data_IF_901025508054
#
_entry.id   IF_901025508054
#
_cell.length_a   1.000
_cell.length_b   1.000
_cell.length_c   1.000
_cell.angle_alpha   90.00
_cell.angle_beta   90.00
_cell.angle_gamma   90.00
#
_symmetry.space_group_name_H-M   'P 1'
#
loop_
_entity.id
_entity.type
_entity.pdbx_description
1 polymer ?
#
# COMPACT_ATOMS: atom_id res chain seq x y z
N UNK A 1 3.35 32.75 11.91
CA UNK A 1 3.48 31.57 10.94
C UNK A 1 3.36 30.55 11.65
N UNK A 2 2.28 29.62 11.59
CA UNK A 2 2.16 28.06 11.79
C UNK A 2 2.67 26.86 11.18
N UNK A 3 3.90 26.62 11.74
CA UNK A 3 4.94 25.91 11.12
C UNK A 3 4.34 24.28 11.15
N UNK A 4 3.82 23.83 11.88
CA UNK A 4 3.14 22.54 12.13
C UNK A 4 1.66 22.89 10.63
N UNK A 5 2.03 23.61 9.67
CA UNK A 5 0.60 23.75 9.16
C UNK A 5 1.87 23.79 7.64
N UNK A 6 2.00 22.24 7.06
CA UNK A 6 2.87 21.94 6.33
C UNK A 6 2.65 20.42 5.25
N UNK A 7 3.30 20.41 4.26
CA UNK A 7 2.52 19.32 3.18
C UNK A 7 4.25 18.45 2.43
N UNK A 8 4.13 17.34 2.71
CA UNK A 8 5.24 16.99 2.29
C UNK A 8 4.41 15.58 0.93
N UNK A 9 4.82 15.65 -0.62
CA UNK A 9 4.68 14.90 -2.04
C UNK A 9 5.61 14.57 -2.07
N UNK A 10 5.87 12.97 -2.46
CA UNK A 10 6.60 12.23 -3.10
C UNK A 10 6.73 12.20 -4.23
N UNK A 11 7.81 12.38 -5.60
CA UNK A 11 7.93 12.55 -6.57
C UNK A 11 6.80 11.35 -6.55
N UNK A 12 6.93 10.03 -6.59
CA UNK A 12 6.58 9.16 -6.85
C UNK A 12 4.91 8.87 -6.58
N UNK A 13 4.24 10.09 -5.96
CA UNK A 13 2.80 10.30 -5.59
C UNK A 13 2.16 11.22 -6.60
N UNK A 14 3.27 12.18 -7.48
CA UNK A 14 2.90 13.15 -8.13
C UNK A 14 2.02 12.52 -9.06
N UNK A 15 1.11 13.03 -10.01
CA UNK A 15 0.57 12.51 -11.18
C UNK A 15 0.91 13.85 -12.05
N UNK A 16 1.08 14.95 -11.83
CA UNK A 16 0.84 16.23 -12.89
C UNK A 16 1.18 17.08 -12.01
N UNK A 17 2.11 18.34 -12.58
CA UNK A 17 2.65 19.38 -12.69
C UNK A 17 1.97 20.16 -13.74
N UNK A 18 1.67 21.55 -13.03
CA UNK A 18 0.93 22.30 -14.24
C UNK A 18 0.72 23.49 -13.85
N UNK A 19 0.93 24.70 -14.45
CA UNK A 19 0.18 26.10 -14.06
C UNK A 19 -1.11 25.98 -14.51
N UNK A 20 -1.64 26.76 -13.77
CA UNK A 20 -3.36 27.18 -14.65
C UNK A 20 -4.33 27.85 -13.88
N UNK A 21 -4.77 29.01 -14.05
CA UNK A 21 -5.12 29.89 -13.86
C UNK A 21 -6.31 29.88 -12.31
N UNK A 22 -6.26 30.65 -11.37
CA UNK A 22 -7.04 30.75 -10.55
C UNK A 22 -8.02 31.69 -10.34
N UNK A 23 -8.65 31.64 -9.09
CA UNK A 23 -9.61 33.24 -8.87
C UNK A 23 -8.53 34.07 -8.61
N UNK A 24 -7.11 33.65 -8.49
CA UNK A 24 -6.40 34.82 -8.14
C UNK A 24 -4.93 35.32 -8.57
N UNK A 25 -5.39 34.27 -9.87
CA UNK A 25 -4.58 34.49 -11.26
C UNK A 25 -3.55 33.35 -11.23
N UNK A 26 -2.77 33.36 -12.03
CA UNK A 26 -1.93 31.97 -12.32
C UNK A 26 -1.06 31.03 -10.71
N UNK A 27 -1.25 30.16 -10.54
CA UNK A 27 -0.62 29.47 -9.38
C UNK A 27 -0.51 27.90 -10.36
N UNK A 28 0.65 27.59 -9.67
CA UNK A 28 1.65 25.98 -9.65
C UNK A 28 0.42 24.77 -8.98
N UNK A 29 -0.24 24.31 -9.83
CA UNK A 29 -1.00 22.76 -9.44
C UNK A 29 -0.47 21.75 -9.34
N UNK A 30 -0.09 20.90 -8.25
CA UNK A 30 0.50 19.33 -8.57
C UNK A 30 -0.84 18.84 -7.99
N UNK A 31 -1.39 17.44 -8.76
CA UNK A 31 -2.00 17.12 -8.72
C UNK A 31 -1.36 15.93 -8.24
N UNK A 32 -2.15 14.71 -6.93
CA UNK A 32 -1.59 13.46 -6.50
C UNK A 32 -2.12 12.28 -7.54
N UNK A 33 -1.82 11.08 -7.14
CA UNK A 33 -2.45 10.03 -8.08
C UNK A 33 -3.51 9.36 -7.52
N UNK A 34 -4.53 8.33 -8.28
CA UNK A 34 -5.75 7.75 -7.31
C UNK A 34 -5.32 6.91 -6.35
N UNK A 35 -4.25 6.12 -6.05
CA UNK A 35 -3.97 5.37 -4.86
C UNK A 35 -3.52 6.00 -3.77
N UNK A 36 -3.38 7.15 -4.02
CA UNK A 36 -2.65 7.95 -2.32
C UNK A 36 -3.97 9.74 -2.36
N UNK A 37 -4.93 9.57 -2.76
CA UNK A 37 -6.07 9.95 -2.37
C UNK A 37 -6.63 11.25 -4.06
N UNK A 38 -5.72 11.34 -4.82
CA UNK A 38 -6.16 12.07 -5.87
C UNK A 38 -6.56 14.01 -5.37
N UNK A 39 -5.62 14.11 -4.96
CA UNK A 39 -5.59 15.54 -4.07
C UNK A 39 -4.99 16.38 -5.82
N UNK A 40 -5.71 17.87 -5.20
CA UNK A 40 -5.38 18.85 -6.18
C UNK A 40 -4.55 20.11 -5.01
N UNK A 41 -3.66 20.46 -4.97
CA UNK A 41 -2.67 21.17 -4.39
C UNK A 41 -2.10 22.67 -5.10
N UNK A 42 -2.63 23.70 -4.57
CA UNK A 42 -2.47 24.48 -5.64
C UNK A 42 -1.59 25.84 -4.59
N UNK A 43 -0.63 26.50 -5.13
CA UNK A 43 0.19 27.30 -4.90
C UNK A 43 0.67 28.77 -5.70
N UNK A 44 0.03 30.04 -5.04
CA UNK A 44 0.43 31.07 -5.71
C UNK A 44 1.84 31.31 -5.38
N UNK A 45 2.48 31.51 -6.31
CA UNK A 45 4.02 31.84 -6.39
C UNK A 45 4.30 33.26 -6.94
N UNK A 46 4.51 34.37 -6.29
CA UNK A 46 5.03 35.69 -7.35
C UNK A 46 6.64 36.01 -6.93
N UNK A 47 7.07 36.69 -7.90
CA UNK A 47 6.71 37.51 -9.13
C UNK A 47 6.53 35.98 -10.06
N UNK A 48 5.65 36.23 -11.22
CA UNK A 48 5.08 35.23 -12.16
C UNK A 48 6.60 34.50 -12.65
N UNK A 49 7.71 35.20 -12.96
CA UNK A 49 8.72 34.68 -13.68
C UNK A 49 9.25 33.77 -12.43
N UNK A 50 9.07 33.54 -11.11
CA UNK A 50 9.64 32.66 -10.19
C UNK A 50 9.13 31.04 -10.15
N UNK A 51 7.43 31.66 -10.40
CA UNK A 51 6.39 30.23 -10.69
C UNK A 51 6.82 29.45 -11.86
N UNK A 52 7.31 30.40 -13.14
CA UNK A 52 7.63 29.27 -14.21
C UNK A 52 9.30 28.65 -13.70
N UNK A 53 9.49 29.26 -13.20
CA UNK A 53 11.14 28.56 -13.20
C UNK A 53 11.06 27.49 -11.85
N UNK A 54 9.95 27.58 -11.03
CA UNK A 54 9.91 26.69 -9.80
C UNK A 54 9.05 25.29 -10.60
N UNK A 55 7.85 25.89 -11.44
CA UNK A 55 7.08 25.14 -12.59
C UNK A 55 8.14 23.87 -13.41
N UNK A 56 9.17 24.36 -13.70
CA UNK A 56 9.97 24.05 -15.07
C UNK A 56 11.34 23.44 -13.60
N UNK A 57 11.54 23.86 -13.09
CA UNK A 57 12.10 22.78 -11.92
C UNK A 57 12.02 21.44 -11.41
N UNK A 58 10.38 21.60 -11.03
CA UNK A 58 9.62 21.15 -10.36
C UNK A 58 9.43 19.52 -11.12
N UNK A 59 9.13 19.62 -12.65
CA UNK A 59 8.78 19.27 -13.78
C UNK A 59 9.81 18.10 -14.31
N UNK A 60 11.18 18.89 -14.19
CA UNK A 60 12.22 18.26 -14.65
C UNK A 60 13.07 17.38 -13.62
N UNK A 61 13.07 17.44 -12.25
CA UNK A 61 13.14 16.06 -11.21
C UNK A 61 12.24 15.35 -11.11
N UNK A 62 10.69 15.54 -11.40
CA UNK A 62 9.75 14.43 -10.99
C UNK A 62 10.08 13.93 -12.48
N UNK A 63 10.18 13.84 -13.86
CA UNK A 63 10.59 13.28 -14.49
C UNK A 63 11.87 12.86 -14.49
N UNK A 64 12.88 13.10 -14.19
CA UNK A 64 14.24 12.23 -13.59
C UNK A 64 14.22 11.09 -12.69
N UNK A 65 13.30 11.36 -11.18
CA UNK A 65 13.07 10.45 -9.90
C UNK A 65 12.16 9.19 -11.30
N UNK A 66 11.28 9.87 -12.22
CA UNK A 66 10.21 8.91 -12.48
C UNK A 66 10.81 8.03 -13.21
N UNK A 67 11.98 8.01 -13.97
CA UNK A 67 12.56 7.33 -14.90
C UNK A 67 13.92 6.88 -14.21
N UNK A 68 14.12 7.12 -12.71
CA UNK A 68 14.71 5.95 -11.81
C UNK A 68 14.61 6.46 -10.57
N UNK A 69 13.58 5.55 -9.80
CA UNK A 69 13.04 6.05 -8.82
C UNK A 69 14.05 5.73 -7.18
N UNK A 70 14.40 6.88 -6.63
CA UNK A 70 14.50 6.28 -5.20
C UNK A 70 13.26 6.02 -4.31
N UNK A 71 14.01 4.74 -4.11
CA UNK A 71 12.89 3.79 -3.26
C UNK A 71 12.98 4.48 -1.34
N UNK A 72 14.34 5.05 -1.27
CA UNK A 72 14.85 5.23 0.03
C UNK A 72 15.45 3.57 1.13
N UNK A 73 15.13 2.62 0.02
CA UNK A 73 15.35 1.34 0.82
C UNK A 73 17.03 1.59 0.42
N UNK A 74 17.91 1.31 2.03
CA UNK A 74 18.88 1.82 2.31
C UNK A 74 19.34 0.15 3.16
N UNK A 75 20.32 -0.45 2.21
CA UNK A 75 20.90 -2.06 2.45
C UNK A 75 22.63 -1.97 2.78
N UNK A 76 23.08 -2.63 3.80
CA UNK A 76 24.24 -2.85 4.02
C UNK A 76 24.74 -4.18 2.88
N UNK A 77 25.80 -3.98 2.20
CA UNK A 77 26.40 -5.38 2.01
C UNK A 77 26.78 -6.73 2.95
N UNK A 78 26.92 -6.31 3.69
CA UNK A 78 26.94 -7.05 4.79
C UNK A 78 25.67 -7.98 4.91
N UNK A 79 24.75 -7.24 5.18
CA UNK A 79 23.58 -8.13 5.27
C UNK A 79 23.18 -8.59 4.47
N UNK A 80 23.50 -8.49 2.77
CA UNK A 80 23.42 -9.03 2.22
C UNK A 80 23.77 -10.57 1.99
N UNK A 81 25.32 -10.67 2.68
CA UNK A 81 25.79 -11.70 3.04
C UNK A 81 25.51 -12.46 3.77
N UNK A 82 24.67 -11.81 4.90
CA UNK A 82 24.10 -12.71 5.31
C UNK A 82 22.67 -13.18 5.39
N UNK A 83 22.26 -12.77 4.23
CA UNK A 83 21.02 -13.07 3.46
C UNK A 83 21.15 -13.82 2.77
N UNK A 84 21.57 -14.11 1.70
CA UNK A 84 22.17 -14.12 0.34
C UNK A 84 23.08 -16.00 0.89
N UNK A 85 24.19 -15.61 2.25
CA UNK A 85 25.50 -16.49 2.28
C UNK A 85 25.39 -16.85 3.74
N UNK A 86 23.90 -16.89 4.53
CA UNK A 86 23.86 -17.57 5.06
C UNK A 86 23.77 -19.41 4.93
N UNK A 87 24.89 -20.44 5.72
CA UNK A 87 24.75 -21.81 5.53
C UNK A 87 23.00 -21.87 5.39
N UNK A 88 22.56 -22.20 3.83
CA UNK A 88 21.47 -23.18 3.87
C UNK A 88 21.85 -24.63 4.43
N UNK A 89 21.36 -24.95 5.38
CA UNK A 89 21.39 -26.29 5.81
C UNK A 89 22.09 -26.92 4.76
N UNK A 90 22.72 -27.65 4.16
CA UNK A 90 23.32 -28.53 3.12
C UNK A 90 22.52 -29.31 2.85
N UNK A 91 21.55 -29.48 1.96
CA UNK A 91 21.59 -30.36 0.93
C UNK A 91 21.04 -29.95 -0.74
N UNK A 92 21.83 -29.54 -1.13
CA UNK A 92 21.14 -29.15 -3.02
C UNK A 92 21.49 -30.19 -3.13
N UNK A 93 20.50 -30.94 -3.23
CA UNK A 93 20.08 -32.23 -4.47
C UNK A 93 19.72 -30.93 -5.83
N UNK A 94 20.89 -31.11 -6.78
CA UNK A 94 20.94 -31.10 -7.95
C UNK A 94 19.40 -30.43 -8.71
N UNK A 95 18.66 -29.49 -8.43
CA UNK A 95 17.01 -29.27 -9.36
C UNK A 95 17.05 -29.77 -10.62
N UNK A 96 16.87 -31.20 -10.80
CA UNK A 96 16.66 -31.43 -12.21
C UNK A 96 15.22 -30.69 -12.61
N UNK A 97 15.65 -29.48 -13.52
CA UNK A 97 14.39 -28.49 -13.73
C UNK A 97 13.66 -29.75 -15.14
N UNK A 98 13.00 -30.26 -14.01
CA UNK A 98 11.45 -30.85 -15.03
C UNK A 98 10.70 -30.00 -15.97
N UNK A 99 10.74 -30.23 -16.85
CA UNK A 99 10.03 -29.66 -17.84
C UNK A 99 8.89 -29.28 -17.57
N UNK A 100 8.97 -28.58 -16.97
CA UNK A 100 7.42 -28.11 -16.55
C UNK A 100 6.22 -27.99 -17.69
N UNK A 101 5.97 -28.90 -18.37
CA UNK A 101 4.84 -28.63 -19.67
C UNK A 101 3.88 -27.58 -18.97
N UNK A 102 4.05 -26.03 -19.69
CA UNK A 102 3.22 -24.78 -19.66
C UNK A 102 1.45 -25.42 -19.72
N UNK A 103 0.79 -25.55 -18.72
CA UNK A 103 -0.54 -25.95 -18.82
C UNK A 103 -1.08 -24.18 -19.22
N UNK A 104 -0.98 -24.17 -20.48
CA UNK A 104 -2.09 -22.87 -20.47
C UNK A 104 -3.48 -23.70 -21.20
N UNK A 105 -4.31 -22.62 -19.81
CA UNK A 105 -5.52 -22.93 -19.60
C UNK A 105 -5.85 -23.36 -18.16
N UNK A 106 -5.31 -23.26 -16.71
CA UNK A 106 -6.10 -22.88 -15.94
C UNK A 106 -6.31 -21.60 -15.14
N UNK A 107 -7.02 -21.00 -14.91
CA UNK A 107 -7.74 -20.03 -14.13
C UNK A 107 -6.85 -19.85 -13.07
N UNK A 108 -5.97 -18.72 -13.00
CA UNK A 108 -5.20 -18.48 -11.65
C UNK A 108 -5.88 -17.74 -10.43
N UNK A 109 -7.01 -17.37 -10.74
CA UNK A 109 -8.38 -17.51 -9.69
C UNK A 109 -7.68 -18.20 -8.49
N UNK A 110 -7.37 -18.97 -8.06
CA UNK A 110 -7.03 -20.17 -7.45
C UNK A 110 -5.52 -19.71 -6.81
N UNK A 111 -5.04 -19.20 -7.19
CA UNK A 111 -3.35 -19.35 -6.59
C UNK A 111 -2.96 -18.90 -5.47
N UNK A 112 -3.88 -17.65 -5.36
CA UNK A 112 -3.78 -16.61 -4.48
C UNK A 112 -4.42 -17.22 -2.97
N UNK A 113 -5.21 -18.26 -3.32
CA UNK A 113 -6.08 -18.69 -2.51
C UNK A 113 -5.26 -19.87 -1.41
N UNK A 114 -3.95 -20.77 -1.91
CA UNK A 114 -2.92 -20.99 -1.23
C UNK A 114 -2.56 -20.27 -0.20
N UNK A 115 -2.53 -18.96 -0.30
CA UNK A 115 -1.64 -18.55 0.42
C UNK A 115 -2.91 -17.79 1.29
N UNK A 116 -3.92 -17.68 1.86
CA UNK A 116 -4.48 -17.03 2.84
C UNK A 116 -4.11 -17.41 4.28
N UNK A 117 -4.18 -16.51 5.12
CA UNK A 117 -3.74 -16.62 6.47
C UNK A 117 -4.76 -17.18 7.28
N UNK A 118 -5.74 -17.04 6.89
CA UNK A 118 -7.04 -17.51 7.44
C UNK A 118 -7.93 -18.60 7.21
N UNK A 119 -7.00 -19.17 5.64
CA UNK A 119 -7.81 -20.09 5.36
C UNK A 119 -8.89 -20.42 4.07
N UNK A 120 -9.50 -19.25 4.07
CA UNK A 120 -10.70 -18.85 3.22
C UNK A 120 -10.76 -17.29 2.84
N UNK A 121 -11.31 -16.36 1.82
CA UNK A 121 -11.69 -15.73 1.19
C UNK A 121 -12.68 -14.99 1.95
N UNK A 122 -12.59 -15.01 3.27
CA UNK A 122 -13.84 -13.65 4.44
C UNK A 122 -13.40 -12.69 4.04
N UNK A 123 -14.42 -12.14 3.19
CA UNK A 123 -14.61 -10.19 3.60
C UNK A 123 -14.96 -10.20 4.80
N UNK A 124 -13.97 -9.47 6.06
CA UNK A 124 -14.23 -9.41 6.90
C UNK A 124 -15.95 -8.40 7.21
N UNK A 125 -16.86 -8.82 8.32
CA UNK A 125 -17.98 -8.36 8.64
C UNK A 125 -17.56 -6.91 9.21
N UNK A 126 -19.31 -5.84 9.03
CA UNK A 126 -18.75 -4.56 9.18
C UNK A 126 -18.38 -4.83 10.92
N UNK A 127 -17.78 -3.86 11.69
CA UNK A 127 -17.42 -3.69 12.89
C UNK A 127 -18.80 -3.10 13.70
N UNK A 128 -19.30 -3.52 14.78
CA UNK A 128 -20.40 -3.68 15.51
C UNK A 128 -19.25 -3.33 17.02
N UNK A 129 -20.52 -1.99 17.86
CA UNK A 129 -20.46 -2.13 18.99
C UNK A 129 -21.24 -3.58 20.08
N UNK A 130 -19.90 -3.88 20.79
CA UNK A 130 -20.56 -5.07 22.15
C UNK A 130 -21.01 -4.43 23.01
N UNK A 131 -21.81 -4.54 23.63
CA UNK A 131 -22.13 -3.82 25.20
C UNK A 131 -21.34 -4.87 26.10
N UNK A 132 -21.69 -6.21 25.96
CA UNK A 132 -21.03 -7.20 26.90
C UNK A 132 -19.72 -6.80 27.21
N UNK A 133 -18.75 -6.78 25.85
CA UNK A 133 -17.78 -6.45 26.39
C UNK A 133 -17.07 -5.20 26.32
N UNK A 134 -17.73 -3.78 26.24
CA UNK A 134 -17.50 -2.67 25.69
C UNK A 134 -16.46 -2.64 24.38
N UNK A 135 -16.91 -2.90 23.71
CA UNK A 135 -15.64 -3.39 22.36
C UNK A 135 -16.18 -2.85 21.07
N UNK A 136 -15.46 -2.29 20.25
CA UNK A 136 -15.85 -2.53 18.35
C UNK A 136 -15.67 -4.15 18.24
N UNK A 137 -16.57 -5.00 17.78
CA UNK A 137 -16.06 -6.97 17.12
C UNK A 137 -16.35 -6.77 15.93
N UNK A 138 -15.58 -7.33 15.66
CA UNK A 138 -16.87 -8.06 14.24
C UNK A 138 -18.45 -8.79 14.01
N UNK A 139 -18.90 -8.30 13.17
CA UNK A 139 -20.39 -9.00 13.18
C UNK A 139 -20.59 -10.42 13.52
N UNK A 140 -20.95 -11.04 14.30
CA UNK A 140 -21.25 -12.36 14.80
C UNK A 140 -21.82 -12.95 13.29
N UNK A 141 -21.19 -14.00 12.87
CA UNK A 141 -22.62 -15.09 12.16
C UNK A 141 -23.66 -14.93 12.39
N UNK A 142 -24.66 -15.40 11.37
CA UNK A 142 -25.91 -15.61 11.45
C UNK A 142 -25.82 -17.01 12.60
N UNK A 143 -26.78 -16.96 13.41
CA UNK A 143 -27.13 -18.47 14.10
C UNK A 143 -25.75 -18.65 15.55
N UNK A 144 -24.87 -17.79 15.80
CA UNK A 144 -23.73 -18.10 16.64
C UNK A 144 -24.19 -16.79 17.48
N UNK A 145 -23.55 -16.93 18.85
CA UNK A 145 -23.37 -16.26 19.77
C UNK A 145 -22.07 -15.95 20.12
N UNK A 146 -22.07 -14.59 21.01
CA UNK A 146 -20.26 -14.74 21.87
C UNK A 146 -20.03 -15.58 22.54
N UNK A 147 -21.17 -15.98 23.42
CA UNK A 147 -20.86 -16.74 24.33
C UNK A 147 -20.77 -18.71 23.81
N UNK A 148 -21.61 -18.83 22.77
CA UNK A 148 -21.03 -20.40 22.01
C UNK A 148 -19.65 -20.15 21.16
N UNK A 149 -19.39 -18.90 20.75
CA UNK A 149 -17.92 -18.83 20.42
C UNK A 149 -17.07 -19.47 21.49
N UNK A 150 -16.88 -18.55 22.20
CA UNK A 150 -16.35 -18.99 23.53
C UNK A 150 -16.06 -20.20 24.30
N UNK A 151 -17.09 -20.83 24.58
CA UNK A 151 -17.49 -22.12 25.27
C UNK A 151 -17.07 -23.07 24.37
N UNK A 152 -15.73 -23.77 24.87
CA UNK A 152 -15.51 -25.54 24.25
C UNK A 152 -16.22 -26.51 24.62
N UNK A 153 -17.39 -26.37 25.65
CA UNK A 153 -18.15 -27.64 25.96
C UNK A 153 -19.31 -27.31 25.53
N UNK A 154 -19.97 -27.64 24.75
CA UNK A 154 -21.47 -27.65 24.40
C UNK A 154 -22.28 -28.44 25.88
N UNK A 155 -23.40 -26.93 25.97
CA UNK A 155 -24.65 -27.77 27.19
C UNK A 155 -24.49 -29.39 26.82
N UNK A 156 -24.59 -30.19 27.46
CA UNK A 156 -25.47 -31.40 27.88
C UNK A 156 -26.31 -30.96 28.05
N UNK A 157 -28.07 -30.92 27.31
CA UNK A 157 -29.33 -31.21 28.10
C UNK A 157 -29.39 -32.47 29.21
N UNK A 158 -29.54 -32.34 29.84
CA UNK A 158 -29.72 -33.15 31.44
C UNK A 158 -31.48 -32.86 31.05
#
# INVERSE_FOLDING_TARGET
MNENFNISLPYLQIASVKIRDSRFGAALVVESRAGSGAYVLGFRIDPLSRLHNVAKELVSMYEIHSANPELGVEFSVTELVHFFFQPALSESEPIQMEEVEEIENEDHAGVASAYYSDGHESEDRPPIYNNQLGLAIESIKDGYTLTSLWQIIPFTKV
#
